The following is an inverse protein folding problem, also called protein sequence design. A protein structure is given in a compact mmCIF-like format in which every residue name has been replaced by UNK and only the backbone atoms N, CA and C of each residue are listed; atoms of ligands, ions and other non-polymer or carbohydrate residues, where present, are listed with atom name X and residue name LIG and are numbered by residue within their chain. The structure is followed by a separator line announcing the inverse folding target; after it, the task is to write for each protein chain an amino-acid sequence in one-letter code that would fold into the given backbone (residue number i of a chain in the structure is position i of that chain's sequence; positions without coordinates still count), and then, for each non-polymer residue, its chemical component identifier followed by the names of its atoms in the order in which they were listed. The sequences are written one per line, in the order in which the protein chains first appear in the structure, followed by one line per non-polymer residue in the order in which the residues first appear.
data_IF_261779982056
#
_entry.id   IF_261779982056
#
_cell.length_a   1.000
_cell.length_b   1.000
_cell.length_c   1.000
_cell.angle_alpha   90.00
_cell.angle_beta   90.00
_cell.angle_gamma   90.00
#
_symmetry.space_group_name_H-M   'P 1'
#
loop_
_entity.id
_entity.type
_entity.pdbx_description
1 polymer ?
#
# COMPACT_ATOMS: atom_id res chain seq x y z
N UNK A 1 9.28 16.98 -16.77
CA UNK A 1 9.12 16.07 -16.53
C UNK A 1 8.14 16.08 -14.90
N UNK A 2 7.24 16.20 -15.08
CA UNK A 2 6.52 16.46 -13.54
C UNK A 2 7.16 15.38 -12.03
N UNK A 3 6.60 16.15 -11.10
CA UNK A 3 7.52 14.92 -9.75
C UNK A 3 6.55 13.64 -10.16
N UNK A 4 7.22 12.81 -9.39
CA UNK A 4 6.89 11.37 -9.62
C UNK A 4 5.94 11.31 -8.77
N UNK A 5 4.66 10.11 -9.16
CA UNK A 5 3.55 9.34 -8.44
C UNK A 5 3.98 9.01 -7.53
N UNK A 6 3.75 8.42 -6.24
CA UNK A 6 3.85 7.51 -5.48
C UNK A 6 2.72 6.49 -5.66
N UNK A 7 3.20 5.11 -6.33
CA UNK A 7 2.45 4.29 -6.70
C UNK A 7 2.50 3.22 -5.32
N UNK A 8 1.14 2.54 -4.56
CA UNK A 8 1.58 2.10 -3.75
C UNK A 8 0.73 0.34 -4.20
N UNK A 9 1.74 -0.72 -4.79
CA UNK A 9 1.07 -1.87 -4.43
C UNK A 9 1.22 -3.11 -4.08
N UNK A 10 0.13 -3.98 -3.67
CA UNK A 10 -0.07 -5.11 -2.57
C UNK A 10 1.35 -5.87 -3.30
N UNK A 11 2.30 -6.97 -2.22
CA UNK A 11 3.50 -7.01 -2.54
C UNK A 11 3.90 -8.41 -3.54
N UNK A 12 2.69 -9.30 -3.86
CA UNK A 12 2.66 -9.74 -4.93
C UNK A 12 2.28 -9.07 -5.88
N UNK A 13 1.29 -8.64 -6.19
CA UNK A 13 1.46 -7.76 -7.57
C UNK A 13 2.39 -6.75 -7.97
N UNK A 14 3.32 -6.25 -7.32
CA UNK A 14 4.30 -5.53 -7.06
C UNK A 14 5.38 -6.24 -8.00
N UNK A 15 5.70 -7.63 -7.19
CA UNK A 15 6.76 -8.61 -7.99
C UNK A 15 6.25 -9.16 -8.90
N UNK A 16 4.96 -9.66 -9.35
CA UNK A 16 4.74 -9.56 -10.69
C UNK A 16 4.93 -9.11 -11.88
N UNK A 17 4.63 -7.48 -11.58
CA UNK A 17 4.69 -6.44 -12.26
C UNK A 17 6.30 -6.18 -12.82
N UNK A 18 6.80 -6.55 -11.57
CA UNK A 18 8.35 -5.95 -11.94
C UNK A 18 9.12 -7.71 -12.86
N UNK A 19 8.57 -8.50 -12.89
CA UNK A 19 8.87 -10.36 -12.94
C UNK A 19 8.58 -9.71 -14.60
N UNK A 20 7.04 -9.21 -14.83
CA UNK A 20 6.87 -8.69 -16.20
C UNK A 20 7.49 -7.59 -16.89
N UNK A 21 7.84 -7.05 -16.30
CA UNK A 21 8.96 -5.81 -17.08
C UNK A 21 10.23 -6.42 -17.07
N UNK A 22 10.83 -7.20 -16.66
CA UNK A 22 12.30 -8.17 -16.47
C UNK A 22 12.03 -8.75 -18.10
N UNK A 23 11.03 -9.55 -17.75
CA UNK A 23 10.89 -10.53 -19.05
C UNK A 23 10.42 -9.68 -20.50
N UNK A 24 10.44 -8.49 -20.43
CA UNK A 24 9.98 -7.00 -21.55
C UNK A 24 11.49 -6.49 -21.59
N UNK A 25 12.28 -6.77 -20.32
CA UNK A 25 13.79 -6.24 -20.92
C UNK A 25 14.24 -5.47 -18.81
N UNK A 26 15.58 -4.92 -19.02
CA UNK A 26 16.23 -4.01 -17.87
C UNK A 26 15.12 -2.85 -18.28
N UNK A 27 15.10 -2.34 -16.63
CA UNK A 27 14.76 -1.32 -16.12
C UNK A 27 13.33 -0.85 -16.99
N UNK A 28 12.39 -1.62 -17.18
CA UNK A 28 11.01 -1.64 -18.03
C UNK A 28 10.10 -1.10 -17.22
N UNK A 29 9.94 -1.35 -15.86
CA UNK A 29 8.71 -1.05 -14.97
C UNK A 29 7.97 0.09 -15.17
N UNK A 30 8.69 1.11 -15.21
CA UNK A 30 8.24 2.63 -15.41
C UNK A 30 7.26 2.28 -16.49
N UNK A 31 7.43 2.15 -17.72
CA UNK A 31 7.49 2.49 -18.82
C UNK A 31 5.87 1.01 -18.90
N UNK A 32 6.02 0.06 -18.43
CA UNK A 32 4.67 -1.11 -18.47
C UNK A 32 3.91 -0.35 -17.77
N UNK A 33 4.28 0.16 -16.63
CA UNK A 33 2.69 1.10 -15.81
C UNK A 33 2.63 2.09 -16.48
N UNK A 34 2.85 3.23 -17.31
CA UNK A 34 2.36 4.15 -18.46
C UNK A 34 1.67 3.70 -19.32
N UNK A 35 2.11 2.70 -19.75
CA UNK A 35 1.12 1.70 -20.75
C UNK A 35 0.05 1.34 -20.13
N UNK A 36 0.24 0.54 -18.93
CA UNK A 36 -1.43 0.63 -18.46
C UNK A 36 -2.06 1.21 -17.83
N UNK A 37 -1.75 2.79 -17.62
CA UNK A 37 -2.07 3.66 -17.53
C UNK A 37 -2.95 4.48 -18.57
N UNK A 38 -1.84 4.38 -20.06
CA UNK A 38 -2.53 4.92 -21.16
C UNK A 38 -3.75 3.83 -21.86
N UNK A 39 -3.43 2.06 -21.74
CA UNK A 39 -4.99 1.67 -21.92
C UNK A 39 -6.03 1.87 -20.81
N UNK A 40 -5.82 2.18 -19.76
CA UNK A 40 -6.86 2.58 -18.71
C UNK A 40 -7.67 3.89 -19.43
N UNK A 41 -7.17 4.87 -19.63
CA UNK A 41 -7.72 6.26 -20.03
C UNK A 41 -8.30 5.71 -21.61
N UNK A 42 -7.91 5.07 -22.34
CA UNK A 42 -8.41 4.73 -23.67
C UNK A 42 -9.70 3.82 -23.48
N UNK A 43 -9.72 3.09 -22.73
CA UNK A 43 -11.18 2.64 -22.31
C UNK A 43 -11.56 2.97 -21.46
N UNK A 44 -12.40 4.03 -21.47
CA UNK A 44 -12.68 4.46 -19.87
C UNK A 44 -14.72 4.10 -19.44
N UNK A 45 -15.40 3.39 -20.30
CA UNK A 45 -16.69 2.94 -20.10
C UNK A 45 -16.45 1.98 -18.96
N UNK A 46 -15.24 0.91 -19.07
CA UNK A 46 -15.33 -0.18 -18.59
C UNK A 46 -14.65 -0.46 -17.01
N UNK A 47 -14.17 1.54 -16.73
CA UNK A 47 -13.53 1.30 -15.62
C UNK A 47 -14.03 1.01 -14.18
N UNK A 48 -15.75 2.29 -14.43
CA UNK A 48 -16.49 2.33 -13.26
C UNK A 48 -16.70 0.97 -12.80
N UNK A 49 -16.94 0.06 -13.62
CA UNK A 49 -17.93 -1.31 -13.21
C UNK A 49 -16.45 -2.17 -12.54
N UNK A 50 -15.14 -2.23 -13.06
CA UNK A 50 -14.38 -2.80 -12.51
C UNK A 50 -13.69 -2.16 -11.03
N UNK A 51 -13.71 -1.08 -11.06
CA UNK A 51 -13.47 -0.44 -9.68
C UNK A 51 -14.90 -0.48 -9.20
N UNK A 52 -15.70 -0.77 -9.20
CA UNK A 52 -17.26 -1.30 -8.40
C UNK A 52 -16.95 -2.83 -7.73
N UNK A 53 -16.91 -3.88 -8.74
CA UNK A 53 -16.26 -4.99 -8.74
C UNK A 53 -14.67 -4.83 -7.66
N UNK A 54 -14.02 -4.45 -7.92
CA UNK A 54 -12.69 -4.75 -7.12
C UNK A 54 -13.31 -4.00 -5.29
N UNK A 55 -13.67 -3.00 -5.16
CA UNK A 55 -14.53 -2.73 -3.89
C UNK A 55 -15.17 -3.80 -3.36
N UNK A 56 -16.24 -4.04 -4.14
CA UNK A 56 -16.61 -5.12 -3.47
C UNK A 56 -15.77 -6.46 -2.78
N UNK A 57 -14.67 -7.05 -3.80
CA UNK A 57 -14.13 -8.01 -3.34
C UNK A 57 -13.66 -7.87 -1.99
N UNK A 58 -12.94 -6.54 -2.33
CA UNK A 58 -12.10 -5.75 -1.33
C UNK A 58 -12.68 -6.09 0.20
N UNK A 59 -14.41 -5.60 -0.16
CA UNK A 59 -15.40 -5.75 1.27
C UNK A 59 -15.39 -7.00 1.25
N UNK A 60 -15.85 -8.34 0.99
CA UNK A 60 -15.73 -9.59 1.35
C UNK A 60 -14.81 -10.31 1.61
N UNK A 61 -13.69 -10.03 0.84
CA UNK A 61 -11.93 -10.10 1.59
C UNK A 61 -12.07 -9.39 3.47
N UNK A 62 -13.18 -8.58 3.31
CA UNK A 62 -12.69 -7.55 4.68
C UNK A 62 -14.18 -8.15 5.17
N UNK A 63 -14.97 -9.04 4.90
CA UNK A 63 -15.80 -9.61 5.97
C UNK A 63 -15.41 -10.78 6.62
N UNK A 64 -14.22 -11.10 7.32
CA UNK A 64 -13.53 -12.00 8.12
C UNK A 64 -13.82 -11.69 9.62
N UNK A 65 -14.43 -12.85 10.08
CA UNK A 65 -14.12 -12.46 11.83
C UNK A 65 -13.30 -12.19 12.04
N UNK A 66 -13.90 -11.68 13.48
CA UNK A 66 -12.70 -11.04 14.53
C UNK A 66 -12.00 -11.97 15.46
N UNK A 67 -10.78 -12.08 15.97
CA UNK A 67 -10.11 -12.84 16.65
C UNK A 67 -9.88 -11.96 18.27
N UNK A 68 -10.29 -13.05 18.94
CA UNK A 68 -9.95 -11.94 20.53
C UNK A 68 -8.67 -11.92 20.83
N UNK A 69 -7.84 -11.09 21.54
CA UNK A 69 -6.98 -10.56 21.84
C UNK A 69 -6.84 -10.46 23.02
N UNK A 70 -6.16 -11.33 24.77
CA UNK A 70 -6.45 -10.59 25.81
C UNK A 70 -5.22 -9.86 25.86
N UNK A 71 -4.86 -8.48 26.32
CA UNK A 71 -3.84 -7.67 26.89
C UNK A 71 -4.04 -7.49 27.97
N UNK A 72 -2.52 -7.38 28.50
CA UNK A 72 -2.11 -6.77 30.19
C UNK A 72 -1.87 -5.36 29.72
N UNK A 73 -2.43 -4.46 30.63
CA UNK A 73 -2.00 -3.03 30.57
C UNK A 73 -1.97 -2.66 31.28
N UNK A 74 -1.78 -1.36 32.18
CA UNK A 74 -1.48 -0.62 33.30
C UNK A 74 -3.16 0.30 33.40
N UNK A 75 -3.75 -0.06 34.88
CA UNK A 75 -4.57 0.55 35.11
C UNK A 75 -5.16 1.90 34.49
N UNK A 76 -4.04 2.95 34.81
CA UNK A 76 -4.50 4.03 34.07
C UNK A 76 -4.90 4.33 32.92
N UNK A 77 -3.52 3.43 31.79
CA UNK A 77 -3.61 2.91 30.32
C UNK A 77 -5.32 2.52 30.35
N UNK A 78 -5.79 1.34 30.85
CA UNK A 78 -6.79 0.80 30.71
C UNK A 78 -8.14 1.73 30.80
N UNK A 79 -7.57 2.85 31.85
CA UNK A 79 -9.20 3.55 32.22
C UNK A 79 -8.97 4.52 31.28
N UNK A 80 -7.76 5.16 30.52
CA UNK A 80 -8.12 6.25 29.57
C UNK A 80 -8.23 5.28 28.48
N UNK A 81 -8.19 4.35 28.19
CA UNK A 81 -8.55 3.80 26.71
C UNK A 81 -10.38 3.39 26.55
N UNK A 82 -10.63 3.27 28.10
CA UNK A 82 -11.86 2.78 28.25
C UNK A 82 -13.24 4.06 27.99
N UNK A 83 -12.21 5.24 29.01
CA UNK A 83 -12.74 6.83 28.57
C UNK A 83 -12.73 7.64 27.51
N UNK A 84 -11.93 7.06 26.41
CA UNK A 84 -11.66 7.33 25.11
C UNK A 84 -12.62 7.25 24.08
N UNK A 85 -12.83 5.47 24.14
CA UNK A 85 -14.09 4.48 23.74
C UNK A 85 -15.52 5.29 24.21
N UNK A 86 -15.48 5.52 25.13
CA UNK A 86 -16.81 6.44 25.99
C UNK A 86 -17.21 7.64 24.98
N UNK A 87 -16.07 8.35 24.94
CA UNK A 87 -16.35 9.73 24.57
C UNK A 87 -16.55 9.98 23.43
N UNK A 88 -16.47 8.81 22.09
CA UNK A 88 -16.94 8.94 20.92
C UNK A 88 -17.43 7.73 20.46
N UNK A 89 -18.47 7.41 21.82
CA UNK A 89 -19.85 6.29 21.91
C UNK A 89 -19.21 4.52 20.50
N UNK A 90 -17.96 4.46 21.44
CA UNK A 90 -17.93 3.04 20.37
C UNK A 90 -16.81 2.24 21.24
N UNK A 91 -16.51 1.07 21.02
CA UNK A 91 -15.76 0.22 22.03
C UNK A 91 -14.06 0.22 21.57
N UNK A 92 -13.05 -0.58 22.76
CA UNK A 92 -12.21 -0.63 23.04
C UNK A 92 -11.47 -1.45 21.99
N UNK A 93 -12.26 -2.37 21.06
CA UNK A 93 -12.21 -2.95 20.36
C UNK A 93 -11.83 -2.52 18.69
N UNK A 94 -13.04 -1.80 18.90
CA UNK A 94 -12.76 -0.51 17.39
C UNK A 94 -11.66 0.37 17.71
N UNK A 95 -11.27 1.13 18.40
CA UNK A 95 -9.76 1.90 18.76
C UNK A 95 -9.13 0.85 18.96
N UNK A 96 -9.02 -0.09 18.53
CA UNK A 96 -7.60 -0.90 19.29
C UNK A 96 -7.20 -1.17 17.67
N UNK A 97 -8.52 -1.94 16.63
CA UNK A 97 -8.34 -2.36 15.39
C UNK A 97 -7.98 -0.62 14.81
N UNK A 98 -8.01 0.50 15.40
CA UNK A 98 -7.63 1.77 14.79
C UNK A 98 -6.41 1.42 14.95
N UNK A 99 -5.74 1.90 16.08
CA UNK A 99 -4.60 1.43 16.42
C UNK A 99 -3.55 1.02 15.89
N UNK A 100 -4.04 -0.36 15.75
CA UNK A 100 -2.96 -0.97 14.71
C UNK A 100 -3.39 -0.96 13.07
N UNK A 101 -4.53 -0.56 12.64
CA UNK A 101 -4.20 -0.08 11.48
C UNK A 101 -3.27 0.96 11.17
N UNK A 102 -3.49 2.11 11.81
CA UNK A 102 -2.47 3.51 12.13
C UNK A 102 -0.49 2.90 11.94
N UNK A 103 -0.74 2.11 13.64
CA UNK A 103 0.77 1.80 13.81
C UNK A 103 1.30 0.94 12.77
N UNK A 104 0.46 0.23 11.50
CA UNK A 104 0.89 -0.85 10.51
C UNK A 104 1.33 0.06 9.39
N UNK A 105 0.38 0.73 8.95
CA UNK A 105 0.57 1.82 8.11
C UNK A 105 2.00 2.78 8.16
N UNK A 106 2.30 3.42 9.46
CA UNK A 106 3.10 4.51 9.95
C UNK A 106 4.33 3.48 10.56
N UNK A 107 5.18 2.42 10.37
CA UNK A 107 5.81 1.83 10.95
C UNK A 107 7.12 3.10 11.24
N UNK A 108 7.03 3.11 12.46
CA UNK A 108 8.26 4.10 12.83
C UNK A 108 9.58 2.98 13.30
N UNK A 109 10.69 3.91 13.84
CA UNK A 109 11.74 3.04 14.16
C UNK A 109 11.81 2.29 15.90
N UNK A 110 11.15 1.06 15.39
CA UNK A 110 10.16 0.21 16.39
C UNK A 110 11.44 -0.14 17.51
N UNK A 111 12.45 -0.58 16.87
CA UNK A 111 13.36 -0.94 17.83
C UNK A 111 13.95 -0.63 19.67
N UNK A 112 14.02 0.83 19.93
CA UNK A 112 14.39 1.25 21.25
C UNK A 112 12.85 1.27 21.97
N UNK A 113 11.64 2.06 21.05
CA UNK A 113 10.32 1.45 22.24
C UNK A 113 9.53 0.17 22.38
N UNK A 114 10.13 -0.87 21.63
CA UNK A 114 9.52 -2.35 22.05
C UNK A 114 10.11 -2.86 22.77
N UNK A 115 11.65 -2.26 23.19
CA UNK A 115 12.33 -3.14 24.23
C UNK A 115 12.05 -2.68 25.53
N UNK A 116 11.77 -1.42 25.75
CA UNK A 116 11.14 -0.26 26.96
C UNK A 116 9.74 -1.47 27.19
N UNK A 117 8.86 -1.73 26.41
CA UNK A 117 7.65 -1.83 26.60
C UNK A 117 7.41 -3.33 26.83
N UNK A 118 8.83 -4.27 26.48
CA UNK A 118 9.05 -5.58 26.95
C UNK A 118 9.72 -5.67 28.59
N UNK A 119 10.23 -4.72 29.06
CA UNK A 119 10.17 -4.71 29.86
C UNK A 119 9.72 -3.94 31.40
N UNK A 120 8.60 -3.56 30.68
CA UNK A 120 7.64 -2.59 31.77
C UNK A 120 6.94 -3.23 32.58
N UNK A 121 6.87 -3.16 33.82
CA UNK A 121 6.39 -3.16 35.11
C UNK A 121 5.20 -2.43 35.53
N UNK A 122 4.13 -3.30 36.48
CA UNK A 122 2.96 -3.06 36.48
C UNK A 122 1.78 -3.19 35.53
N UNK A 123 1.87 -4.13 34.81
CA UNK A 123 0.95 -4.17 34.22
C UNK A 123 0.00 -5.64 34.85
N UNK A 124 -1.07 -4.95 34.94
CA UNK A 124 -2.53 -5.61 36.10
C UNK A 124 -3.41 -6.15 35.49
N UNK A 125 -3.91 -5.05 34.35
CA UNK A 125 -5.75 -5.05 34.05
C UNK A 125 -5.47 -5.92 32.59
N UNK A 126 -6.19 -6.84 32.72
CA UNK A 126 -6.70 -7.83 31.48
C UNK A 126 -7.62 -6.76 30.75
N UNK A 127 -7.26 -6.66 29.41
CA UNK A 127 -8.80 -6.07 28.58
C UNK A 127 -8.94 -6.84 27.56
N UNK A 128 -9.74 -7.55 26.82
CA UNK A 128 -10.29 -8.35 25.93
C UNK A 128 -10.52 -7.60 24.70
N UNK A 129 -9.38 -7.27 23.94
CA UNK A 129 -9.81 -7.12 22.49
C UNK A 129 -10.18 -7.80 21.28
N UNK A 130 -11.03 -7.18 20.34
CA UNK A 130 -11.30 -7.95 19.05
C UNK A 130 -10.54 -7.17 18.00
N UNK A 131 -10.10 -8.08 17.34
CA UNK A 131 -9.25 -7.32 16.27
C UNK A 131 -9.03 -8.42 15.26
N UNK A 132 -8.97 -7.87 13.87
CA UNK A 132 -9.10 -8.23 12.99
C UNK A 132 -7.46 -9.58 12.66
N UNK A 133 -7.66 -10.45 12.46
CA UNK A 133 -6.98 -11.88 12.21
C UNK A 133 -5.78 -11.69 11.15
N UNK A 134 -5.99 -11.03 10.24
CA UNK A 134 -4.69 -10.38 9.52
C UNK A 134 -3.88 -9.39 10.35
N UNK A 135 -4.38 -7.95 11.01
CA UNK A 135 -3.80 -7.41 12.16
C UNK A 135 -2.90 -8.03 12.86
N UNK A 136 -3.36 -9.41 13.39
CA UNK A 136 -2.74 -10.02 14.48
C UNK A 136 -1.81 -11.15 13.73
N UNK A 137 -1.56 -11.28 13.04
CA UNK A 137 -0.74 -12.03 12.11
C UNK A 137 0.54 -11.01 11.56
N UNK A 138 -0.06 -9.95 10.92
CA UNK A 138 1.14 -8.90 10.81
C UNK A 138 1.86 -8.31 12.10
N UNK A 139 1.32 -7.98 13.37
CA UNK A 139 1.90 -7.86 14.23
C UNK A 139 3.31 -8.93 15.03
N UNK A 140 2.52 -10.20 15.10
CA UNK A 140 3.34 -11.47 15.07
C UNK A 140 4.54 -11.05 14.62
N UNK A 141 4.24 -11.24 13.13
CA UNK A 141 5.61 -11.36 11.84
C UNK A 141 6.19 -10.38 12.54
N UNK A 142 5.70 -9.07 12.54
CA UNK A 142 6.85 -7.93 12.39
C UNK A 142 7.95 -8.11 14.08
N UNK A 143 7.04 -8.74 15.21
CA UNK A 143 7.50 -8.95 16.89
C UNK A 143 8.84 -10.01 16.49
N UNK A 144 8.28 -11.14 15.47
CA UNK A 144 9.04 -12.24 15.18
C UNK A 144 10.25 -11.82 14.25
N UNK A 145 10.83 -10.40 13.76
CA UNK A 145 11.93 -9.59 13.12
C UNK A 145 12.56 -9.38 14.36
N UNK A 146 12.21 -8.90 15.81
CA UNK A 146 12.81 -7.98 16.53
C UNK A 146 13.19 -8.84 18.09
N UNK A 147 12.22 -9.78 17.62
CA UNK A 147 12.69 -10.86 18.83
C UNK A 147 11.54 -11.69 19.32
N UNK A 148 11.83 -12.67 20.09
CA UNK A 148 10.61 -13.68 21.03
C UNK A 148 10.27 -12.55 22.11
N UNK A 149 8.45 -12.81 21.58
CA UNK A 149 8.22 -12.55 22.83
C UNK A 149 7.48 -10.97 23.06
N UNK A 150 7.69 -9.94 21.67
CA UNK A 150 7.41 -9.06 21.66
C UNK A 150 5.61 -8.96 21.21
N UNK A 151 5.22 -9.63 20.97
CA UNK A 151 3.80 -9.90 20.37
C UNK A 151 2.91 -8.80 21.21
N UNK A 152 2.98 -9.07 22.66
CA UNK A 152 1.82 -8.23 23.04
C UNK A 152 2.49 -6.57 23.58
N UNK A 153 3.27 -6.61 23.55
CA UNK A 153 4.48 -5.12 23.40
C UNK A 153 3.78 -4.12 22.69
N UNK A 154 3.71 -5.08 21.38
CA UNK A 154 3.77 -4.26 19.95
C UNK A 154 2.44 -3.82 20.08
N UNK A 155 1.17 -4.56 20.93
CA UNK A 155 -0.09 -4.09 21.12
C UNK A 155 -0.01 -2.70 21.54
N UNK A 156 0.44 -2.88 22.61
CA UNK A 156 0.98 -1.73 23.54
C UNK A 156 0.94 -0.54 23.31
N UNK A 157 2.05 -0.78 22.43
CA UNK A 157 3.05 0.19 21.69
C UNK A 157 2.01 0.88 20.61
N UNK A 158 1.24 0.28 19.86
CA UNK A 158 0.27 0.95 19.14
C UNK A 158 -0.98 1.95 20.08
N UNK A 159 -1.48 0.51 20.75
CA UNK A 159 -2.77 1.39 21.34
C UNK A 159 -2.17 2.95 22.53
N UNK A 160 -0.94 2.89 22.66
CA UNK A 160 -0.29 4.26 23.70
C UNK A 160 -0.42 4.96 22.97
N UNK A 161 0.39 5.02 21.47
CA UNK A 161 0.23 5.57 20.60
C UNK A 161 -0.81 6.94 19.88
N UNK A 162 -1.97 5.82 20.01
CA UNK A 162 -3.27 5.96 19.80
C UNK A 162 -3.96 7.39 20.76
N UNK A 163 -3.40 6.98 22.25
CA UNK A 163 -3.93 7.78 23.54
C UNK A 163 -3.17 9.23 23.24
N UNK A 164 -1.87 8.70 23.12
CA UNK A 164 -0.87 10.10 22.74
C UNK A 164 -1.25 10.71 21.57
N UNK A 165 -2.01 10.37 20.34
CA UNK A 165 -2.17 10.90 19.00
C UNK A 165 -3.37 10.79 18.74
N UNK A 166 -4.49 10.59 19.18
CA UNK A 166 -5.87 10.51 18.73
C UNK A 166 -5.74 10.52 17.17
N UNK A 167 -5.30 12.48 16.84
CA UNK A 167 -5.82 12.59 15.54
C UNK A 167 -7.37 12.90 14.89
N UNK A 168 -7.74 12.37 14.01
CA UNK A 168 -8.99 12.58 13.41
C UNK A 168 -9.51 11.36 13.62
N UNK A 169 -10.16 10.64 14.94
CA UNK A 169 -10.78 9.37 15.14
C UNK A 169 -12.19 9.61 14.93
N UNK A 170 -12.64 10.24 14.77
CA UNK A 170 -14.55 10.28 13.88
C UNK A 170 -14.24 10.06 12.77
N UNK A 171 -13.17 10.56 11.27
CA UNK A 171 -12.98 10.24 10.43
C UNK A 171 -12.80 9.14 10.49
N UNK A 172 -11.49 8.03 10.97
CA UNK A 172 -11.55 6.62 11.40
C UNK A 172 -12.15 6.19 11.94
N UNK A 173 -13.07 6.28 12.87
CA UNK A 173 -14.07 5.10 13.10
C UNK A 173 -15.05 5.35 12.33
N UNK A 174 -15.41 6.11 11.15
CA UNK A 174 -16.33 5.93 9.94
C UNK A 174 -15.57 4.87 8.91
N UNK A 175 -14.19 5.31 8.99
CA UNK A 175 -13.59 4.43 7.71
C UNK A 175 -12.90 3.04 8.08
N UNK A 176 -12.15 3.04 8.90
CA UNK A 176 -11.08 2.36 9.72
C UNK A 176 -12.28 1.04 10.67
N UNK A 177 -13.09 1.34 11.38
CA UNK A 177 -13.73 0.76 12.21
C UNK A 177 -14.64 -0.31 11.51
N UNK A 178 -15.55 0.31 10.25
CA UNK A 178 -16.43 -0.45 10.04
C UNK A 178 -15.79 -2.08 9.23
N UNK A 179 -14.26 -1.75 8.86
CA UNK A 179 -13.27 -2.51 8.56
C UNK A 179 -12.74 -4.01 9.30
N UNK A 180 -13.26 -5.21 8.78
CA UNK A 180 -13.32 -6.28 9.66
C UNK A 180 -12.32 -7.44 8.67
N UNK A 181 -11.58 -6.72 7.96
CA UNK A 181 -9.83 -6.94 7.82
C UNK A 181 -9.60 -5.32 7.31
N UNK A 182 -8.31 -5.75 8.31
CA UNK A 182 -7.86 -4.39 8.43
C UNK A 182 -6.01 -4.48 8.09
N UNK A 183 -5.39 -5.37 7.00
CA UNK A 183 -4.74 -5.67 6.26
C UNK A 183 -4.87 -4.01 6.11
N UNK A 184 -3.57 -3.46 6.46
CA UNK A 184 -3.06 -2.46 5.94
C UNK A 184 -2.85 -3.08 4.48
N UNK A 185 -2.82 -2.67 2.97
CA UNK A 185 -2.80 -3.13 1.99
C UNK A 185 -1.15 -3.20 1.74
N UNK A 186 -0.58 -3.73 1.90
CA UNK A 186 0.78 -3.82 2.48
C UNK A 186 1.62 -3.38 1.15
N UNK A 187 1.40 -2.01 1.20
CA UNK A 187 1.89 -1.09 -0.38
C UNK A 187 3.49 -1.14 -0.60
N UNK A 188 4.14 -2.12 -1.49
CA UNK A 188 5.41 -1.45 -1.86
C UNK A 188 5.30 -0.67 -2.72
N UNK A 189 6.26 0.51 -2.80
CA UNK A 189 6.20 1.79 -2.72
C UNK A 189 6.97 2.00 -4.30
N UNK A 190 6.71 2.23 -5.44
CA UNK A 190 7.06 2.84 -6.50
C UNK A 190 7.06 3.97 -7.40
N UNK A 191 7.99 4.84 -7.50
CA UNK A 191 7.68 6.16 -7.96
C UNK A 191 7.79 6.29 -9.16
N UNK A 192 6.92 6.60 -10.17
CA UNK A 192 6.24 6.57 -11.55
C UNK A 192 6.32 8.15 -11.97
N UNK A 193 7.43 8.35 -13.00
CA UNK A 193 6.92 9.51 -14.17
C UNK A 193 6.04 9.46 -15.01
N UNK A 194 5.01 10.54 -14.98
CA UNK A 194 4.14 10.58 -15.76
C UNK A 194 4.19 11.81 -16.51
N UNK A 195 3.60 11.71 -18.10
CA UNK A 195 3.76 13.02 -18.83
C UNK A 195 2.48 14.23 -18.07
N UNK A 196 2.48 15.21 -18.77
CA UNK A 196 1.51 15.91 -18.08
C UNK A 196 0.18 15.18 -18.90
N UNK A 197 0.13 15.16 -20.10
CA UNK A 197 -1.27 14.87 -20.80
C UNK A 197 -1.40 13.74 -20.38
N UNK A 198 -1.21 12.98 -19.37
CA UNK A 198 -1.61 11.38 -19.07
C UNK A 198 -1.87 11.90 -17.75
N UNK A 199 -1.31 12.52 -17.37
CA UNK A 199 -1.89 13.18 -15.54
C UNK A 199 -3.27 13.66 -16.22
N UNK A 200 -3.29 14.65 -16.63
CA UNK A 200 -4.53 15.57 -16.67
C UNK A 200 -5.83 14.31 -17.14
N UNK A 201 -5.59 13.24 -18.41
CA UNK A 201 -6.64 12.32 -18.28
C UNK A 201 -6.74 11.18 -17.16
N UNK A 202 -5.53 10.81 -16.26
CA UNK A 202 -6.08 10.01 -15.53
C UNK A 202 -7.01 10.83 -14.17
N UNK A 203 -6.69 12.38 -13.88
CA UNK A 203 -7.39 13.31 -13.29
C UNK A 203 -8.91 13.40 -13.72
N UNK A 204 -8.95 13.99 -15.01
CA UNK A 204 -10.45 13.69 -15.01
C UNK A 204 -11.39 12.51 -15.36
N UNK A 205 -10.73 10.92 -15.50
CA UNK A 205 -11.14 10.22 -15.27
C UNK A 205 -11.67 9.54 -13.85
N UNK A 206 -10.67 10.10 -12.98
CA UNK A 206 -10.86 9.86 -11.81
C UNK A 206 -12.02 10.51 -10.72
N UNK A 207 -12.23 11.88 -11.28
CA UNK A 207 -13.13 12.66 -11.02
C UNK A 207 -14.38 12.19 -11.54
N UNK A 208 -14.45 11.66 -12.52
CA UNK A 208 -16.26 10.82 -13.38
C UNK A 208 -16.72 9.91 -12.81
N UNK A 209 -15.70 9.01 -12.18
CA UNK A 209 -15.69 7.81 -11.57
C UNK A 209 -15.99 7.83 -9.68
N UNK A 210 -15.60 9.03 -9.74
CA UNK A 210 -15.72 9.10 -7.86
C UNK A 210 -14.46 7.88 -7.56
N UNK A 211 -13.14 8.15 -7.99
CA UNK A 211 -11.93 7.88 -7.58
C UNK A 211 -10.89 8.92 -7.52
N UNK A 212 -9.40 8.10 -6.93
CA UNK A 212 -8.26 8.77 -6.94
C UNK A 212 -7.33 7.85 -8.14
N UNK A 213 -6.39 8.69 -8.01
CA UNK A 213 -4.82 8.34 -9.55
C UNK A 213 -4.75 7.41 -9.22
N UNK A 214 -4.48 7.05 -7.47
CA UNK A 214 -3.52 5.39 -6.85
C UNK A 214 -4.81 4.83 -7.41
N UNK A 215 -6.00 4.56 -7.05
CA UNK A 215 -7.06 3.32 -7.16
C UNK A 215 -7.12 2.95 -8.62
N UNK A 216 -7.18 4.23 -9.91
CA UNK A 216 -6.87 3.74 -11.13
C UNK A 216 -5.51 3.28 -11.29
N UNK A 217 -4.50 3.49 -11.01
CA UNK A 217 -3.51 2.90 -11.08
C UNK A 217 -3.03 1.29 -10.68
N UNK A 218 -3.66 1.29 -9.68
CA UNK A 218 -3.70 -0.24 -9.11
C UNK A 218 -4.67 -1.06 -10.04
N UNK A 219 -5.73 -0.24 -10.60
CA UNK A 219 -6.74 -1.00 -11.26
C UNK A 219 -6.26 -1.16 -12.85
N UNK A 220 -5.00 -0.06 -12.94
CA UNK A 220 -4.42 -0.44 -14.21
C UNK A 220 -3.55 -1.63 -14.48
N UNK A 221 -2.46 -1.10 -13.35
CA UNK A 221 -1.46 -2.39 -12.81
C UNK A 221 -2.38 -3.82 -12.96
N UNK A 222 -3.07 -4.18 -11.98
CA UNK A 222 -4.19 -5.91 -12.07
C UNK A 222 -4.60 -5.68 -13.53
N UNK A 223 -5.20 -4.79 -14.23
CA UNK A 223 -5.54 -5.67 -15.74
C UNK A 223 -4.50 -5.84 -16.18
N UNK A 224 -3.52 -5.21 -16.20
CA UNK A 224 -2.38 -5.56 -16.99
C UNK A 224 -1.54 -6.86 -17.00
N UNK A 225 -1.90 -7.26 -15.99
CA UNK A 225 -1.71 -8.90 -15.15
C UNK A 225 -2.35 -9.66 -15.64
N UNK A 226 -3.78 -9.56 -15.89
CA UNK A 226 -5.10 -9.85 -15.86
C UNK A 226 -5.01 -9.98 -17.51
N UNK A 227 -4.71 -9.04 -18.06
CA UNK A 227 -5.16 -9.35 -19.75
C UNK A 227 -3.45 -8.46 -20.52
N UNK A 228 -2.37 -9.53 -20.04
CA UNK A 228 -1.14 -8.22 -20.90
C UNK A 228 -0.92 -8.23 -22.61
N UNK A 229 -1.87 -9.03 -22.80
CA UNK A 229 -2.15 -8.63 -24.34
C UNK A 229 -1.32 -8.22 -25.46
N UNK A 230 -0.79 -7.25 -26.31
CA UNK A 230 0.62 -7.07 -27.00
C UNK A 230 1.41 -6.16 -26.08
N UNK A 231 1.93 -6.46 -24.57
CA UNK A 231 2.25 -5.49 -23.57
C UNK A 231 3.76 -5.41 -23.81
N UNK A 232 4.34 -6.49 -24.59
CA UNK A 232 5.55 -5.91 -24.27
C UNK A 232 6.01 -5.16 -25.60
N UNK A 233 5.44 -5.22 -26.82
CA UNK A 233 5.01 -4.18 -28.19
C UNK A 233 5.31 -2.59 -27.51
N UNK A 234 3.65 -2.56 -26.69
CA UNK A 234 2.95 -1.29 -26.39
C UNK A 234 4.46 -0.88 -25.27
N UNK A 235 5.06 -1.60 -24.43
CA UNK A 235 6.19 -1.23 -23.43
C UNK A 235 7.60 -0.60 -24.53
N UNK A 236 8.01 -1.42 -25.43
CA UNK A 236 9.00 -0.91 -26.42
C UNK A 236 8.88 0.61 -27.09
N UNK A 237 7.03 0.57 -27.80
CA UNK A 237 6.71 2.15 -27.66
C UNK A 237 6.86 3.38 -26.95
N UNK A 238 6.80 2.74 -25.69
CA UNK A 238 6.05 3.86 -25.35
C UNK A 238 7.62 4.29 -24.63
N UNK A 239 9.02 3.87 -24.40
CA UNK A 239 9.91 3.97 -23.75
C UNK A 239 10.51 4.70 -25.07
N UNK A 240 10.27 4.54 -26.48
CA UNK A 240 10.68 5.04 -27.72
C UNK A 240 10.06 6.59 -28.01
N UNK A 241 8.97 6.79 -27.37
CA UNK A 241 8.00 8.18 -27.10
C UNK A 241 8.81 9.40 -26.42
N UNK A 242 9.39 8.68 -25.54
CA UNK A 242 10.17 10.21 -24.96
C UNK A 242 11.02 10.85 -25.97
N UNK A 243 10.88 11.94 -26.81
CA UNK A 243 11.73 12.65 -28.03
C UNK A 243 13.47 12.63 -27.36
N UNK A 244 13.86 13.17 -26.10
CA UNK A 244 14.93 13.01 -25.40
C UNK A 244 15.60 11.69 -25.08
N UNK A 245 14.69 10.64 -25.12
CA UNK A 245 15.41 9.36 -25.25
C UNK A 245 15.57 8.84 -25.96
N UNK A 246 14.86 8.84 -26.72
CA UNK A 246 15.19 8.60 -28.62
C UNK A 246 16.36 9.32 -29.16
N UNK A 247 16.46 10.37 -28.43
CA UNK A 247 18.17 11.17 -29.44
C UNK A 247 19.04 10.70 -28.62
N UNK A 248 19.03 10.05 -27.21
CA UNK A 248 20.04 9.71 -26.55
C UNK A 248 20.45 8.07 -26.94
N UNK A 249 19.31 7.08 -27.31
CA UNK A 249 19.47 6.22 -27.52
C UNK A 249 19.86 5.80 -28.96
N UNK A 250 19.22 6.55 -29.85
CA UNK A 250 19.48 6.82 -31.38
C UNK A 250 21.16 6.77 -31.00
N UNK A 251 21.83 7.83 -30.39
CA UNK A 251 23.00 8.25 -30.07
C UNK A 251 23.95 7.02 -29.69
N UNK A 252 23.31 6.43 -28.90
CA UNK A 252 24.06 5.19 -28.00
C UNK A 252 24.10 3.80 -29.48
N UNK A 253 23.05 3.78 -30.01
CA UNK A 253 23.07 3.07 -31.14
C UNK A 253 24.39 3.27 -32.03
N UNK A 254 24.16 4.05 -32.54
CA UNK A 254 25.02 5.04 -33.06
C UNK A 254 26.59 5.05 -32.91
N UNK A 255 26.91 4.73 -31.31
CA UNK A 255 28.14 4.85 -31.02
C UNK A 255 28.21 3.18 -30.74
N UNK A 256 27.35 2.46 -30.59
CA UNK A 256 27.93 0.48 -30.87
C UNK A 256 27.92 0.08 -32.35
N UNK A 257 27.06 1.01 -33.48
CA UNK A 257 27.75 0.33 -34.56
C UNK A 257 29.26 1.25 -35.24
N UNK A 258 29.44 1.83 -34.94
CA UNK A 258 31.09 2.92 -34.97
C UNK A 258 31.82 2.12 -34.39
N UNK A 259 31.80 1.58 -33.12
CA UNK A 259 32.65 0.62 -32.41
C UNK A 259 32.87 -0.84 -33.15
N UNK A 260 31.77 -1.22 -33.63
CA UNK A 260 31.61 -2.40 -34.70
C UNK A 260 32.05 -2.61 -35.74
N UNK A 261 32.73 -1.42 -36.51
CA UNK A 261 33.00 -0.77 -37.73
C UNK A 261 34.16 -0.55 -37.40
N UNK A 262 34.98 -0.43 -36.09
CA UNK A 262 36.30 0.00 -35.59
C UNK A 262 36.70 -1.11 -34.92
N UNK A 263 36.44 -2.40 -35.24
CA UNK A 263 37.17 -3.52 -34.79
C UNK A 263 37.78 -4.20 -35.83
N UNK A 264 38.70 -4.24 -36.16
CA UNK A 264 39.47 -5.34 -37.30
C UNK A 264 39.36 -6.60 -36.84
N UNK A 265 39.02 -7.77 -37.56
CA UNK A 265 39.43 -9.52 -37.28
C UNK A 265 40.55 -9.23 -36.81
#
# INVERSE_FOLDING_TARGET
MGDPIALRFDPETKRKLEDMAEGIGPRRFEALIRVACRRLVTQPKAVGTSLAEQRRLSEALRAIPLVMLKIKLEPDTAQEFAALAAAYDTTVSALMRIALHRFLEAPGRYKHPMLREAERTGLSDWVDVMVNPSSKQQIWRLAGRYGDKLNTSLLRVALRRLLEEPGDLAGDLETIAPLRDLRPEIYARANVHFDEPLRDKLDGLAARVGSDRAELMRLAARRVLEEPGKIEQAVNNEVFRSEKNRKHLMARHARRQARRHTQPD
#
